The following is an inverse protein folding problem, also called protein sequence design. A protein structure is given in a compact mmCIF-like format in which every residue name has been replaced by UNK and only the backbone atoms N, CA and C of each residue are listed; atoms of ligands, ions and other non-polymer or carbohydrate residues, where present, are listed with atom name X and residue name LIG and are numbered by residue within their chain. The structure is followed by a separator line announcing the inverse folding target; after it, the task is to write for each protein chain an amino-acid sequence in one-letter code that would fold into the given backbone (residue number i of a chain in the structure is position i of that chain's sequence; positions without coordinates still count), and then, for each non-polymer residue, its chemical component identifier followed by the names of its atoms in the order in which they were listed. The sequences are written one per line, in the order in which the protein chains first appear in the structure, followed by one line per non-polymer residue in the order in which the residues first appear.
data_IF_634646382768
#
_entry.id   IF_634646382768
#
_cell.length_a   1.000
_cell.length_b   1.000
_cell.length_c   1.000
_cell.angle_alpha   90.00
_cell.angle_beta   90.00
_cell.angle_gamma   90.00
#
_symmetry.space_group_name_H-M   'P 1'
#
loop_
_entity.id
_entity.type
_entity.pdbx_description
1 polymer ?
#
# COMPACT_ATOMS: atom_id res chain seq x y z
N UNK A 1 9.40 0.12 -45.08
CA UNK A 1 8.28 -1.17 -44.42
C UNK A 1 8.15 -0.69 -42.50
N UNK A 2 7.10 -0.43 -42.45
CA UNK A 2 6.33 -0.69 -41.19
C UNK A 2 6.13 -2.09 -40.79
N UNK A 3 6.31 -2.64 -39.67
CA UNK A 3 6.37 -3.75 -39.40
C UNK A 3 4.54 -3.89 -39.21
N UNK A 4 3.87 -4.47 -39.69
CA UNK A 4 2.68 -5.25 -39.64
C UNK A 4 2.13 -5.69 -38.08
N UNK A 5 1.53 -4.56 -37.40
CA UNK A 5 0.86 -5.08 -36.26
C UNK A 5 -0.21 -6.00 -36.66
N UNK A 6 0.41 -7.86 -36.17
CA UNK A 6 -0.26 -8.40 -36.35
C UNK A 6 -1.75 -8.68 -35.44
N UNK A 7 -2.83 -8.76 -36.71
CA UNK A 7 -4.26 -8.56 -36.19
C UNK A 7 -4.49 -9.51 -35.24
N UNK A 8 -4.13 -9.94 -34.35
CA UNK A 8 -4.34 -10.96 -33.24
C UNK A 8 -5.60 -11.54 -33.31
N UNK A 9 -5.84 -12.57 -33.31
CA UNK A 9 -7.53 -12.84 -33.13
C UNK A 9 -8.09 -12.60 -32.48
N UNK A 10 -9.28 -12.07 -32.81
CA UNK A 10 -10.43 -11.24 -31.60
C UNK A 10 -10.61 -12.28 -30.28
N UNK A 11 -10.74 -13.38 -30.66
CA UNK A 11 -10.58 -14.58 -29.89
C UNK A 11 -9.26 -15.12 -28.78
N UNK A 12 -8.38 -15.00 -29.16
CA UNK A 12 -6.98 -14.70 -28.52
C UNK A 12 -6.63 -13.77 -27.85
N UNK A 13 -7.39 -12.71 -28.20
CA UNK A 13 -7.32 -11.48 -27.34
C UNK A 13 -8.46 -11.13 -26.45
N UNK A 14 -9.35 -11.67 -26.61
CA UNK A 14 -10.61 -11.90 -25.23
C UNK A 14 -9.91 -13.20 -24.74
N UNK A 15 -9.38 -14.38 -24.98
CA UNK A 15 -8.83 -15.27 -24.01
C UNK A 15 -7.68 -14.71 -22.87
N UNK A 16 -6.60 -14.01 -23.36
CA UNK A 16 -5.37 -13.15 -23.10
C UNK A 16 -6.36 -11.95 -22.06
N UNK A 17 -6.84 -11.64 -22.58
CA UNK A 17 -7.57 -10.24 -21.60
C UNK A 17 -8.31 -10.89 -20.28
N UNK A 18 -8.85 -12.38 -20.45
CA UNK A 18 -9.31 -13.26 -19.56
C UNK A 18 -8.32 -13.66 -18.45
N UNK A 19 -7.48 -13.75 -18.67
CA UNK A 19 -6.61 -14.39 -18.06
C UNK A 19 -5.37 -13.14 -17.14
N UNK A 20 -5.14 -12.12 -17.95
CA UNK A 20 -4.44 -10.97 -17.25
C UNK A 20 -5.62 -10.71 -16.48
N UNK A 21 -6.94 -10.60 -16.28
CA UNK A 21 -7.89 -10.16 -15.31
C UNK A 21 -8.07 -10.91 -14.09
N UNK A 22 -7.84 -12.20 -14.88
CA UNK A 22 -7.82 -13.54 -13.25
C UNK A 22 -6.44 -13.10 -12.30
N UNK A 23 -5.58 -13.05 -13.35
CA UNK A 23 -4.17 -12.52 -12.66
C UNK A 23 -3.66 -11.67 -11.80
N UNK A 24 -5.09 -10.13 -12.62
CA UNK A 24 -4.72 -8.94 -11.21
C UNK A 24 -5.90 -9.34 -10.26
N UNK A 25 -6.89 -9.93 -10.43
CA UNK A 25 -7.91 -10.16 -9.34
C UNK A 25 -7.16 -10.43 -8.11
N UNK A 26 -6.49 -11.76 -8.65
CA UNK A 26 -5.10 -13.05 -7.74
C UNK A 26 -4.51 -12.25 -6.80
N UNK A 27 -3.58 -11.46 -8.28
CA UNK A 27 -2.21 -10.22 -7.34
C UNK A 27 -3.03 -9.14 -5.64
N UNK A 28 -4.43 -8.55 -6.85
CA UNK A 28 -5.05 -8.06 -5.77
C UNK A 28 -5.62 -8.04 -4.18
N UNK A 29 -5.99 -9.43 -4.40
CA UNK A 29 -6.13 -10.22 -3.05
C UNK A 29 -5.14 -10.69 -2.24
N UNK A 30 -4.14 -10.78 -2.84
CA UNK A 30 -2.82 -11.33 -1.99
C UNK A 30 -2.31 -9.87 -1.22
N UNK A 31 -2.04 -8.76 -2.15
CA UNK A 31 -1.93 -7.92 -1.72
C UNK A 31 -2.72 -7.46 -0.56
N UNK A 32 -3.86 -7.51 -0.95
CA UNK A 32 -4.53 -6.87 0.27
C UNK A 32 -4.67 -7.85 1.24
N UNK A 33 -4.87 -9.18 1.92
CA UNK A 33 -4.28 -9.93 2.62
C UNK A 33 -3.00 -9.80 3.01
N UNK A 34 -1.95 -9.18 2.26
CA UNK A 34 -0.39 -9.16 3.27
C UNK A 34 -0.54 -7.89 3.65
N UNK A 35 -1.44 -7.01 3.44
CA UNK A 35 -1.77 -5.48 4.41
C UNK A 35 -2.52 -5.64 5.67
N UNK A 36 -3.40 -6.50 5.13
CA UNK A 36 -4.11 -6.82 6.51
C UNK A 36 -2.94 -7.92 7.52
N UNK A 37 -2.11 -8.53 6.94
CA UNK A 37 -1.38 -9.18 7.81
C UNK A 37 -0.19 -8.17 8.72
N UNK A 38 0.30 -7.29 7.92
CA UNK A 38 1.13 -6.36 7.92
C UNK A 38 0.87 -5.17 9.29
N UNK A 39 -0.49 -5.09 8.79
CA UNK A 39 -1.09 -3.87 10.19
C UNK A 39 -1.12 -5.12 11.28
N UNK A 40 -1.36 -6.34 11.59
CA UNK A 40 -1.55 -7.11 12.54
C UNK A 40 -0.28 -6.83 13.45
N UNK A 41 0.73 -7.47 12.69
CA UNK A 41 2.06 -7.27 13.07
C UNK A 41 2.99 -6.11 13.72
N UNK A 42 2.13 -5.36 13.14
CA UNK A 42 2.92 -3.46 13.59
C UNK A 42 2.06 -3.62 14.52
N UNK A 43 0.59 -4.01 15.47
CA UNK A 43 -0.36 -3.58 16.75
C UNK A 43 0.67 -4.52 17.29
N UNK A 44 0.84 -6.22 17.20
CA UNK A 44 1.59 -6.79 17.65
C UNK A 44 3.08 -6.16 18.18
N UNK A 45 3.85 -5.81 17.60
CA UNK A 45 5.13 -4.97 17.08
C UNK A 45 5.12 -3.81 18.47
N UNK A 46 4.02 -3.51 18.33
CA UNK A 46 3.89 -1.88 19.05
C UNK A 46 3.72 -2.50 20.29
N UNK A 47 2.83 -3.18 20.87
CA UNK A 47 2.35 -3.31 21.81
C UNK A 47 3.70 -4.19 22.68
N UNK A 48 4.73 -4.88 21.73
CA UNK A 48 5.73 -5.48 22.70
C UNK A 48 6.83 -4.71 23.06
N UNK A 49 6.72 -3.31 22.46
CA UNK A 49 7.77 -2.55 22.50
C UNK A 49 9.15 -2.97 21.29
N UNK A 50 8.69 -3.64 20.54
CA UNK A 50 10.03 -4.32 19.75
C UNK A 50 11.08 -3.49 18.65
N UNK A 51 10.87 -1.95 18.60
CA UNK A 51 11.26 -1.06 18.07
C UNK A 51 12.91 -0.28 19.57
N UNK A 52 12.45 -0.50 20.73
CA UNK A 52 12.89 -0.64 21.58
C UNK A 52 14.10 -1.80 21.94
N UNK A 53 14.01 -2.66 21.96
CA UNK A 53 14.35 -4.08 21.75
C UNK A 53 14.95 -4.32 20.67
N UNK A 54 15.03 -3.60 19.53
CA UNK A 54 16.06 -3.94 18.44
C UNK A 54 16.79 -2.54 18.15
N UNK A 55 16.89 -1.30 19.24
CA UNK A 55 17.77 -0.91 19.43
C UNK A 55 17.51 0.96 18.23
N UNK A 56 16.40 0.93 17.91
CA UNK A 56 15.80 1.78 17.71
C UNK A 56 15.50 3.09 18.40
N UNK A 57 15.72 3.93 17.85
CA UNK A 57 15.50 5.37 18.70
C UNK A 57 14.05 5.07 19.63
N UNK A 58 13.13 5.45 18.29
CA UNK A 58 11.76 5.36 19.07
C UNK A 58 10.98 4.85 17.67
N UNK A 59 9.41 4.26 18.09
CA UNK A 59 8.48 3.61 16.98
C UNK A 59 8.55 4.08 15.55
N UNK A 60 8.34 5.67 15.62
CA UNK A 60 8.60 6.18 14.21
C UNK A 60 9.76 5.89 13.23
N UNK A 61 10.89 5.69 14.03
CA UNK A 61 11.98 5.49 13.22
C UNK A 61 12.32 3.91 12.79
N UNK A 62 11.73 3.13 13.65
CA UNK A 62 11.14 1.45 13.44
C UNK A 62 10.70 1.54 12.09
N UNK A 63 9.18 1.76 12.06
CA UNK A 63 8.31 1.97 10.86
C UNK A 63 9.14 2.29 9.64
N UNK A 64 9.27 3.97 9.40
CA UNK A 64 10.33 4.43 8.59
C UNK A 64 11.38 3.35 8.10
N UNK A 65 12.10 2.79 8.86
CA UNK A 65 12.95 1.95 8.49
C UNK A 65 12.19 0.94 7.46
N UNK A 66 11.43 -0.32 8.29
CA UNK A 66 10.59 -1.13 7.52
C UNK A 66 9.72 -1.52 6.78
N UNK A 67 8.92 -0.05 6.63
CA UNK A 67 8.28 0.31 5.34
C UNK A 67 9.10 1.17 4.32
N UNK A 68 9.87 1.31 4.38
CA UNK A 68 10.74 2.08 3.64
C UNK A 68 10.69 0.96 1.96
N UNK A 69 10.23 -0.31 2.00
CA UNK A 69 10.02 -0.88 0.67
C UNK A 69 8.73 -0.83 -0.31
N UNK A 70 7.89 -0.26 0.83
CA UNK A 70 6.31 -0.32 0.59
C UNK A 70 6.44 1.23 -0.22
N UNK A 71 7.25 2.21 0.31
CA UNK A 71 6.69 3.37 0.13
C UNK A 71 7.39 4.07 -1.55
N UNK A 72 8.76 3.00 -1.35
CA UNK A 72 8.86 3.08 -2.93
C UNK A 72 8.47 2.85 -4.18
N UNK A 73 7.58 1.94 -3.93
CA UNK A 73 6.97 1.45 -5.03
C UNK A 73 5.20 1.68 -5.62
N UNK A 74 4.82 2.52 -4.69
CA UNK A 74 3.60 3.20 -4.68
C UNK A 74 3.26 3.96 -5.44
N UNK A 75 2.43 4.11 -6.32
CA UNK A 75 2.13 5.25 -7.08
C UNK A 75 1.01 6.43 -5.70
N UNK A 76 0.51 7.39 -6.50
CA UNK A 76 -0.07 8.68 -5.46
C UNK A 76 -1.27 8.33 -5.27
N UNK A 77 -2.26 7.18 -5.53
CA UNK A 77 -3.28 6.46 -5.60
C UNK A 77 -3.10 5.33 -4.63
N UNK A 78 -2.69 4.46 -4.55
CA UNK A 78 -2.22 3.32 -3.84
C UNK A 78 -1.65 4.16 -2.39
N UNK A 79 -0.66 5.02 -2.21
CA UNK A 79 -0.40 5.94 -1.00
C UNK A 79 -1.78 6.73 -0.73
N UNK A 80 -2.95 7.03 -1.16
CA UNK A 80 -4.05 7.10 -0.26
C UNK A 80 -4.71 6.29 0.11
N UNK A 81 -4.91 4.96 -0.56
CA UNK A 81 -5.56 3.93 -0.05
C UNK A 81 -5.01 3.17 1.23
N UNK A 82 -3.51 3.16 1.12
CA UNK A 82 -2.75 2.72 2.69
C UNK A 82 -3.05 3.97 3.48
N UNK A 83 -3.12 4.85 2.97
CA UNK A 83 -3.05 5.81 4.39
C UNK A 83 -4.38 5.86 4.97
N UNK A 84 -5.65 5.55 4.07
CA UNK A 84 -6.83 5.05 4.73
C UNK A 84 -6.98 3.94 5.67
N UNK A 85 -6.06 3.31 5.44
CA UNK A 85 -6.09 2.05 6.22
C UNK A 85 -5.59 2.15 7.34
N UNK A 86 -4.52 2.71 7.34
CA UNK A 86 -3.63 2.72 8.73
C UNK A 86 -4.72 3.70 9.78
N UNK A 87 -5.16 4.41 8.71
CA UNK A 87 -6.25 5.52 9.43
C UNK A 87 -7.38 4.38 10.30
N UNK A 88 -7.91 3.42 9.44
CA UNK A 88 -8.93 2.69 10.55
C UNK A 88 -8.23 1.77 11.43
N UNK A 89 -7.36 1.61 11.48
CA UNK A 89 -6.05 0.72 12.05
C UNK A 89 -5.98 1.51 13.56
N UNK A 90 -6.53 3.12 13.72
CA UNK A 90 -6.48 3.73 14.35
C UNK A 90 -5.13 5.15 14.45
N UNK A 91 -4.36 5.02 13.75
CA UNK A 91 -3.22 6.18 13.56
C UNK A 91 -3.51 7.49 13.24
N UNK A 92 -2.89 8.32 14.37
CA UNK A 92 -2.80 10.00 13.39
C UNK A 92 -2.21 9.97 12.55
N UNK A 93 -2.38 11.06 11.78
CA UNK A 93 -1.72 11.65 10.94
C UNK A 93 -0.50 12.09 11.14
N UNK A 94 -0.10 12.44 12.16
CA UNK A 94 1.46 12.63 12.69
C UNK A 94 2.07 11.08 12.37
N UNK A 95 1.46 10.04 12.88
CA UNK A 95 2.27 8.53 12.63
C UNK A 95 2.06 8.50 11.52
N UNK A 96 0.78 8.49 10.68
CA UNK A 96 1.20 8.05 9.24
C UNK A 96 2.41 9.09 8.36
N UNK A 97 2.10 10.15 8.24
CA UNK A 97 2.92 10.53 7.64
C UNK A 97 4.80 10.29 8.22
N UNK A 98 4.84 9.83 9.21
CA UNK A 98 5.89 9.50 9.76
C UNK A 98 6.40 8.16 9.19
N UNK A 99 5.58 7.45 9.22
CA UNK A 99 5.70 5.84 9.16
C UNK A 99 5.51 5.49 7.01
N UNK A 100 4.91 6.54 6.70
CA UNK A 100 4.90 6.36 4.64
C UNK A 100 5.86 7.47 4.25
N UNK A 101 6.68 8.20 5.13
CA UNK A 101 7.43 9.57 4.19
C UNK A 101 6.73 9.70 3.58
N UNK A 102 5.41 9.98 3.48
CA UNK A 102 4.12 11.12 2.98
C UNK A 102 4.04 12.25 3.54
N UNK A 103 4.48 13.42 2.80
CA UNK A 103 4.29 14.94 3.35
C UNK A 103 2.72 15.02 4.22
N UNK A 104 2.89 15.55 4.98
CA UNK A 104 1.36 15.69 6.21
C UNK A 104 0.54 16.47 5.50
N UNK A 105 0.64 17.58 4.02
CA UNK A 105 -0.55 17.79 3.93
C UNK A 105 -1.48 16.87 2.67
N UNK A 106 -0.59 15.93 2.05
CA UNK A 106 -1.05 14.71 1.03
C UNK A 106 -2.01 13.95 2.37
N UNK A 107 -1.46 13.53 3.30
CA UNK A 107 -2.36 12.35 4.21
C UNK A 107 -3.31 13.42 4.64
N UNK A 108 -3.75 14.80 4.84
CA UNK A 108 -4.46 15.37 5.12
C UNK A 108 -5.43 15.62 4.05
N UNK A 109 -4.92 15.54 2.91
CA UNK A 109 -6.05 15.16 1.57
C UNK A 109 -6.42 14.31 1.66
N UNK A 110 -5.70 13.45 1.93
CA UNK A 110 -6.71 11.76 1.60
C UNK A 110 -7.60 12.01 3.09
N UNK A 111 -7.57 12.57 3.90
CA UNK A 111 -8.45 12.54 5.30
C UNK A 111 -9.92 13.12 5.06
N UNK A 112 -9.99 14.20 4.18
CA UNK A 112 -10.49 14.71 4.33
C UNK A 112 -11.45 14.60 2.65
N UNK A 113 -10.97 13.76 1.84
CA UNK A 113 -11.53 12.93 0.71
C UNK A 113 -12.18 11.93 1.30
N UNK A 114 -12.08 10.85 2.47
CA UNK A 114 -12.72 9.83 3.27
C UNK A 114 -13.96 10.40 3.71
N UNK A 115 -14.13 11.53 4.36
CA UNK A 115 -15.28 12.09 4.99
C UNK A 115 -16.18 12.79 4.29
N UNK A 116 -16.19 12.64 2.75
CA UNK A 116 -16.98 13.29 2.15
C UNK A 116 -17.88 11.81 1.68
N UNK A 117 -17.85 10.27 1.96
CA UNK A 117 -19.04 10.00 1.52
C UNK A 117 -19.95 9.51 3.00
#
# INVERSE_FOLDING_TARGET
MKPETELRDPAEQLDAAEELDRCIRRTADAAARNLNKLAGLLVEAKAGEIHAALGFESWPAYLANRLQPITKTLDRNEVRELIADLRKAGMSVRDISAATSVRRGLVLRSWRAGLSR
#
